data_IF_338688851738
#
_entry.id   IF_338688851738
#
_cell.length_a   1.000
_cell.length_b   1.000
_cell.length_c   1.000
_cell.angle_alpha   90.00
_cell.angle_beta   90.00
_cell.angle_gamma   90.00
#
_symmetry.space_group_name_H-M   'P 1'
#
loop_
_entity.id
_entity.type
_entity.pdbx_description
1 polymer ?
#
# COMPACT_ATOMS: atom_id res chain seq x y z
N UNK A 1 -4.70 -12.82 5.63
CA UNK A 1 -3.98 -11.78 4.85
C UNK A 1 -4.54 -10.66 4.91
N UNK A 2 -3.65 -9.47 4.51
CA UNK A 2 -4.28 -8.13 5.32
C UNK A 2 -4.94 -7.62 3.85
N UNK A 3 -6.14 -7.03 4.98
CA UNK A 3 -7.30 -6.60 3.92
C UNK A 3 -6.72 -5.74 2.43
N UNK A 4 -5.14 -5.55 2.55
CA UNK A 4 -4.74 -4.79 1.21
C UNK A 4 -4.47 -5.52 0.30
N UNK A 5 -3.44 -6.51 0.51
CA UNK A 5 -3.29 -7.68 -0.24
C UNK A 5 -4.79 -8.38 -1.08
N UNK A 6 -5.91 -8.51 -0.55
CA UNK A 6 -6.94 -9.05 -0.81
C UNK A 6 -7.83 -7.72 -1.91
N UNK A 7 -8.06 -6.35 -1.62
CA UNK A 7 -8.46 -5.02 -2.48
C UNK A 7 -7.18 -5.46 -3.47
N UNK A 8 -5.93 -5.30 -3.30
CA UNK A 8 -5.20 -5.36 -4.45
C UNK A 8 -5.36 -7.02 -5.98
N UNK A 9 -5.28 -7.98 -5.20
CA UNK A 9 -5.74 -9.31 -6.03
C UNK A 9 -7.12 -8.86 -6.82
N UNK A 10 -7.82 -8.12 -5.72
CA UNK A 10 -9.57 -7.86 -6.67
C UNK A 10 -9.33 -6.60 -7.65
N UNK A 11 -8.39 -6.23 -7.66
CA UNK A 11 -7.97 -4.96 -8.57
C UNK A 11 -6.91 -5.22 -9.66
N UNK A 12 -6.65 -6.12 -9.49
CA UNK A 12 -5.19 -6.32 -10.45
C UNK A 12 -3.95 -5.69 -10.10
N UNK A 13 -4.05 -4.87 -9.23
CA UNK A 13 -2.84 -3.78 -8.84
C UNK A 13 -1.60 -4.42 -8.46
N UNK A 14 -0.44 -3.86 -8.58
CA UNK A 14 0.72 -4.78 -7.80
C UNK A 14 1.29 -4.11 -6.87
N UNK A 15 1.79 -4.74 -5.98
CA UNK A 15 3.01 -3.88 -4.74
C UNK A 15 3.83 -3.11 -5.52
N UNK A 16 4.60 -2.91 -6.38
CA UNK A 16 5.00 -1.82 -7.45
C UNK A 16 4.10 -0.75 -7.58
N UNK A 17 3.07 -1.04 -8.33
CA UNK A 17 1.86 -0.04 -8.62
C UNK A 17 2.15 1.17 -7.11
N UNK A 18 1.30 0.44 -6.44
CA UNK A 18 1.63 0.73 -5.12
C UNK A 18 2.44 1.79 -4.68
N UNK A 19 3.96 1.39 -4.76
CA UNK A 19 5.09 2.37 -4.54
C UNK A 19 4.99 3.06 -5.39
N UNK A 20 4.55 2.76 -6.97
CA UNK A 20 4.83 4.16 -7.50
C UNK A 20 3.78 5.17 -7.39
N UNK A 21 2.66 4.86 -6.87
CA UNK A 21 1.91 6.14 -6.27
C UNK A 21 2.15 6.39 -4.80
N UNK A 22 2.61 5.86 -4.36
CA UNK A 22 3.35 6.16 -2.97
C UNK A 22 4.51 7.35 -3.11
N UNK A 23 5.14 7.06 -4.10
CA UNK A 23 6.27 7.92 -4.33
C UNK A 23 5.92 9.18 -5.02
N UNK A 24 4.79 9.09 -5.60
CA UNK A 24 4.24 10.04 -6.60
C UNK A 24 3.53 11.31 -5.26
N UNK A 25 2.90 10.86 -4.24
CA UNK A 25 2.30 11.10 -3.06
C UNK A 25 3.87 11.86 -2.26
N UNK A 26 5.19 11.52 -2.50
CA UNK A 26 5.89 12.05 -1.63
C UNK A 26 6.79 11.07 -0.75
N UNK A 27 5.95 9.71 -0.68
CA UNK A 27 6.14 8.30 0.62
C UNK A 27 6.87 7.78 -0.53
N UNK A 28 8.31 7.46 -0.12
CA UNK A 28 9.27 6.19 -0.48
C UNK A 28 9.19 5.25 0.66
N UNK A 29 9.20 4.07 -0.25
CA UNK A 29 8.94 2.85 0.45
C UNK A 29 9.81 1.48 -0.42
N UNK A 30 10.30 1.05 0.16
CA UNK A 30 11.07 0.46 -0.63
C UNK A 30 10.25 -1.32 -0.19
N UNK A 31 10.39 -2.16 -2.20
CA UNK A 31 9.96 -3.76 -1.85
C UNK A 31 9.77 -4.26 -0.48
N UNK A 32 10.84 -4.35 -0.02
CA UNK A 32 10.47 -5.43 1.51
C UNK A 32 9.82 -4.79 2.57
N UNK A 33 10.28 -3.11 2.60
CA UNK A 33 9.38 -2.61 3.66
C UNK A 33 7.90 -2.43 3.16
N UNK A 34 7.72 -2.49 2.05
CA UNK A 34 6.40 -3.03 1.81
C UNK A 34 5.63 -3.84 1.75
N UNK A 35 6.34 -4.94 1.82
CA UNK A 35 6.04 -6.37 2.10
C UNK A 35 6.02 -6.85 3.39
N UNK A 36 6.65 -6.39 4.51
CA UNK A 36 6.52 -5.98 6.19
C UNK A 36 5.31 -5.02 6.77
N UNK A 37 4.86 -3.95 5.97
CA UNK A 37 4.03 -3.09 6.56
C UNK A 37 2.85 -4.17 6.23
N UNK A 38 2.52 -4.39 5.13
CA UNK A 38 1.19 -4.93 4.72
C UNK A 38 0.96 -6.19 5.53
N UNK A 39 2.16 -6.74 6.47
CA UNK A 39 1.91 -7.83 7.02
C UNK A 39 1.68 -7.84 8.25
N UNK A 40 1.96 -6.24 8.59
CA UNK A 40 1.43 -5.62 9.98
C UNK A 40 2.96 -6.12 11.08
N UNK A 41 4.35 -6.15 10.09
CA UNK A 41 5.06 -6.62 11.43
C UNK A 41 5.64 -4.93 11.52
N UNK A 42 5.81 -4.38 11.02
CA UNK A 42 6.59 -3.09 11.32
C UNK A 42 5.24 -1.76 12.32
N UNK A 43 5.18 -1.48 13.20
CA UNK A 43 4.20 -0.68 13.90
C UNK A 43 5.12 0.74 14.06
N UNK A 44 5.85 1.45 12.84
CA UNK A 44 6.27 2.45 13.46
C UNK A 44 5.11 3.73 12.28
N UNK A 45 5.18 4.74 13.47
CA UNK A 45 4.00 6.07 12.07
C UNK A 45 4.40 6.26 10.94
N UNK A 46 5.10 5.89 10.43
CA UNK A 46 5.57 5.63 9.06
C UNK A 46 4.56 4.85 8.77
N UNK A 47 4.50 3.35 8.91
CA UNK A 47 3.82 2.39 8.19
C UNK A 47 2.57 2.84 8.36
N UNK A 48 1.99 3.38 9.80
CA UNK A 48 0.47 3.65 9.54
C UNK A 48 0.03 4.97 8.58
N UNK A 49 0.73 5.76 7.59
CA UNK A 49 0.60 6.73 6.91
C UNK A 49 0.70 6.20 6.16
N UNK A 50 1.71 5.03 5.39
CA UNK A 50 1.93 3.72 3.97
C UNK A 50 0.26 2.99 4.06
N UNK A 51 0.22 2.27 4.95
CA UNK A 51 -1.38 2.04 4.69
C UNK A 51 -2.24 2.30 4.68
N UNK A 52 -2.63 4.18 5.26
CA UNK A 52 -3.50 4.92 5.12
C UNK A 52 -3.75 5.31 3.53
N UNK A 53 -2.57 5.14 3.21
CA UNK A 53 -2.24 6.09 1.94
C UNK A 53 -2.65 5.11 0.94
N UNK A 54 -1.91 3.91 1.07
CA UNK A 54 -1.98 2.59 -0.03
C UNK A 54 -3.77 2.31 0.27
N UNK A 55 -4.93 2.48 1.40
CA UNK A 55 -5.93 2.41 1.41
C UNK A 55 -6.71 3.38 0.72
N UNK A 56 -6.00 4.82 0.68
CA UNK A 56 -6.87 5.92 -0.23
C UNK A 56 -6.21 5.50 -1.61
N UNK A 57 -5.30 5.03 -2.56
CA UNK A 57 -4.96 4.60 -3.66
C UNK A 57 -5.90 3.37 -4.34
N UNK A 58 -6.04 2.33 -3.45
CA UNK A 58 -7.36 1.40 -3.53
C UNK A 58 -8.37 1.79 -3.85
N UNK A 59 -9.12 2.66 -2.70
CA UNK A 59 -10.04 3.31 -2.81
C UNK A 59 -10.53 4.29 -3.71
N UNK A 60 -9.46 5.10 -4.50
CA UNK A 60 -9.81 5.85 -6.02
C UNK A 60 -9.89 4.51 -7.39
N UNK A 61 -8.83 3.65 -6.95
CA UNK A 61 -9.31 2.51 -7.85
C UNK A 61 -10.47 2.03 -7.69
N UNK A 62 -10.76 1.37 -6.51
CA UNK A 62 -12.17 1.05 -6.72
C UNK A 62 -12.88 1.57 -7.48
N UNK A 63 -12.92 3.16 -7.12
CA UNK A 63 -14.29 4.54 -7.57
C UNK A 63 -13.89 4.48 -8.95
N UNK A 64 -13.17 4.04 -10.10
CA UNK A 64 -12.78 4.17 -11.47
C UNK A 64 -13.49 2.88 -12.29
#
# INVERSE_FOLDING_TARGET
MSHIQERMKKLGVKQVDLILELRKRGITVQPPEMSSIIRGVYTYPKAKVVLDECDKILSECESQ
#
